data_IF_190101935141
#
_entry.id   IF_190101935141
#
_cell.length_a   1.000
_cell.length_b   1.000
_cell.length_c   1.000
_cell.angle_alpha   90.00
_cell.angle_beta   90.00
_cell.angle_gamma   90.00
#
_symmetry.space_group_name_H-M   'P 1'
#
loop_
_entity.id
_entity.type
_entity.pdbx_description
1 polymer ?
#
# COMPACT_ATOMS: atom_id res chain seq x y z
N UNK A 1 -18.44 -9.11 -2.02
CA UNK A 1 -18.03 -8.33 -2.98
C UNK A 1 -18.53 -6.95 -2.86
N UNK A 2 -17.93 -5.81 -2.58
CA UNK A 2 -18.15 -4.33 -2.79
C UNK A 2 -18.31 -4.23 -5.01
N UNK A 3 -19.39 -3.81 -4.43
CA UNK A 3 -19.40 -2.96 -6.09
C UNK A 3 -18.62 -1.73 -5.80
N UNK A 4 -18.36 -1.37 -7.13
CA UNK A 4 -17.61 -0.42 -7.51
C UNK A 4 -18.09 0.92 -6.88
N UNK A 5 -19.32 0.91 -6.85
CA UNK A 5 -19.95 2.05 -6.02
C UNK A 5 -20.10 2.32 -4.39
N UNK A 6 -19.93 1.48 -3.77
CA UNK A 6 -19.71 0.83 -2.55
C UNK A 6 -18.24 1.58 -1.94
N UNK A 7 -17.29 0.50 -2.80
CA UNK A 7 -16.06 0.96 -3.04
C UNK A 7 -15.34 3.11 -3.11
N UNK A 8 -16.58 3.25 -3.99
CA UNK A 8 -16.17 4.92 -3.85
C UNK A 8 -17.35 5.45 -3.20
N UNK A 9 -17.85 5.04 -2.67
CA UNK A 9 -19.05 5.46 -1.71
C UNK A 9 -17.77 5.57 0.23
N UNK A 10 -17.59 4.37 0.32
CA UNK A 10 -16.09 4.13 1.57
C UNK A 10 -15.15 5.40 1.20
N UNK A 11 -14.54 5.26 0.31
CA UNK A 11 -13.43 6.11 -0.23
C UNK A 11 -13.88 7.94 -0.27
N UNK A 12 -15.61 8.18 -0.38
CA UNK A 12 -15.55 9.55 -0.26
C UNK A 12 -16.17 9.95 1.04
N UNK A 13 -16.22 8.92 2.20
CA UNK A 13 -16.93 8.49 3.18
C UNK A 13 -15.51 8.90 4.49
N UNK A 14 -14.45 8.58 3.50
CA UNK A 14 -12.88 8.63 4.63
C UNK A 14 -12.19 9.57 4.57
N UNK A 15 -12.31 9.74 6.23
CA UNK A 15 -12.24 11.69 6.87
C UNK A 15 -10.75 11.58 6.34
N UNK A 16 -9.87 11.47 5.99
CA UNK A 16 -8.72 11.62 6.03
C UNK A 16 -8.23 12.45 4.57
N UNK A 17 -7.73 13.37 5.09
CA UNK A 17 -6.91 14.58 4.07
C UNK A 17 -5.82 13.69 3.56
N UNK A 18 -4.98 14.55 2.62
CA UNK A 18 -4.15 14.27 1.81
C UNK A 18 -2.97 14.92 2.51
N UNK A 19 -3.06 15.81 3.17
CA UNK A 19 -2.29 16.20 4.40
C UNK A 19 -1.78 15.05 5.71
N UNK A 20 -2.63 14.92 6.42
CA UNK A 20 -2.49 13.39 6.94
C UNK A 20 -1.96 12.10 6.55
N UNK A 21 -2.33 11.76 5.40
CA UNK A 21 -1.33 10.88 4.74
C UNK A 21 -0.06 11.08 3.86
N UNK A 22 0.44 12.27 4.17
CA UNK A 22 1.68 13.07 3.30
C UNK A 22 2.70 12.47 3.66
N UNK A 23 3.04 11.40 4.97
CA UNK A 23 4.08 11.13 5.63
C UNK A 23 4.11 9.69 4.84
N UNK A 24 3.08 8.86 4.78
CA UNK A 24 3.19 7.57 4.46
C UNK A 24 3.81 8.06 2.90
N UNK A 25 3.38 8.89 2.32
CA UNK A 25 3.70 8.51 0.60
C UNK A 25 4.79 9.05 0.19
N UNK A 26 5.93 9.89 1.27
CA UNK A 26 7.12 10.81 1.34
C UNK A 26 8.32 9.20 1.79
N UNK A 27 7.58 8.06 2.46
CA UNK A 27 7.99 7.21 2.94
C UNK A 27 8.13 6.16 1.91
N UNK A 28 7.00 5.78 1.50
CA UNK A 28 7.10 5.12 0.19
C UNK A 28 7.72 5.51 -1.26
N UNK A 29 7.51 6.65 -1.44
CA UNK A 29 8.51 7.52 -2.63
C UNK A 29 9.85 7.31 -2.61
N UNK A 30 10.65 7.78 -1.40
CA UNK A 30 11.79 7.29 -0.99
C UNK A 30 12.27 6.06 -1.15
N UNK A 31 11.48 4.75 -0.41
CA UNK A 31 11.76 3.59 -0.68
C UNK A 31 11.50 3.05 -2.05
N UNK A 32 10.55 3.20 -3.03
CA UNK A 32 10.04 3.05 -4.74
C UNK A 32 11.31 3.13 -5.06
N UNK A 33 12.19 4.60 -4.62
CA UNK A 33 13.35 4.93 -5.53
C UNK A 33 12.84 4.89 -6.91
N UNK A 34 12.17 5.49 -7.74
CA UNK A 34 11.78 5.40 -8.88
C UNK A 34 12.67 6.14 -9.83
N UNK A 35 13.21 5.85 -10.74
CA UNK A 35 13.71 6.95 -11.88
C UNK A 35 12.28 7.88 -12.24
N UNK A 36 12.96 9.16 -13.13
CA UNK A 36 11.92 9.72 -13.41
C UNK A 36 10.91 9.43 -14.65
N UNK A 37 11.05 8.48 -14.77
CA UNK A 37 10.34 7.48 -15.93
C UNK A 37 9.35 6.30 -15.84
N UNK A 38 10.35 5.59 -14.66
CA UNK A 38 10.12 4.31 -13.88
C UNK A 38 8.43 4.13 -13.96
N UNK A 39 7.99 3.23 -14.59
CA UNK A 39 6.46 2.45 -14.15
C UNK A 39 6.11 2.51 -12.92
N UNK A 40 4.91 2.55 -12.20
CA UNK A 40 4.68 2.51 -11.32
C UNK A 40 2.97 1.69 -11.24
N UNK A 41 3.12 0.45 -10.80
CA UNK A 41 1.38 0.10 -10.30
C UNK A 41 1.51 -0.15 -8.95
N UNK A 42 0.35 0.63 -8.64
CA UNK A 42 -0.47 0.86 -7.15
C UNK A 42 -1.47 0.07 -7.27
N UNK A 43 -1.52 -0.70 -5.92
CA UNK A 43 -2.31 -1.66 -5.40
C UNK A 43 -3.33 -0.65 -4.73
N UNK A 44 -4.60 -0.82 -4.74
CA UNK A 44 -5.59 0.08 -3.45
C UNK A 44 -5.26 1.10 -3.71
N UNK A 45 -4.83 1.67 -4.75
CA UNK A 45 -4.87 3.13 -5.43
C UNK A 45 -5.52 4.18 -4.85
N UNK A 46 -6.73 3.77 -4.56
CA UNK A 46 -7.97 4.38 -4.00
C UNK A 46 -7.84 5.89 -4.35
N UNK A 47 -7.87 7.34 -4.29
CA UNK A 47 -8.06 8.63 -4.66
C UNK A 47 -6.56 8.94 -5.09
N UNK A 48 -5.77 7.90 -5.59
CA UNK A 48 -4.24 8.22 -6.31
C UNK A 48 -3.59 8.95 -5.80
N UNK A 49 -3.70 9.53 -4.65
CA UNK A 49 -2.70 10.35 -3.85
C UNK A 49 -1.31 10.00 -3.59
N UNK A 50 -0.50 8.67 -3.71
CA UNK A 50 0.56 8.46 -4.22
C UNK A 50 0.89 9.31 -5.72
N UNK A 51 0.20 9.17 -6.73
CA UNK A 51 0.50 9.77 -8.12
C UNK A 51 0.58 10.87 -7.91
N UNK A 52 -0.09 11.69 -7.24
CA UNK A 52 -0.29 12.98 -7.20
C UNK A 52 1.09 13.37 -6.58
N UNK A 53 1.43 12.85 -5.31
CA UNK A 53 2.71 13.31 -4.48
C UNK A 53 4.09 13.04 -5.77
N UNK A 54 3.81 11.97 -6.46
CA UNK A 54 5.30 11.12 -7.16
C UNK A 54 5.15 12.52 -8.34
N UNK A 55 4.34 13.05 -8.62
CA UNK A 55 4.25 13.86 -9.60
C UNK A 55 4.67 15.62 -9.45
N UNK A 56 3.88 16.06 -8.06
CA UNK A 56 3.90 17.19 -8.05
C UNK A 56 4.56 17.38 -7.55
N UNK A 57 5.45 16.72 -6.19
CA UNK A 57 6.79 16.89 -4.88
C UNK A 57 8.23 16.17 -5.46
N UNK A 58 7.99 15.27 -6.06
CA UNK A 58 9.22 13.90 -6.52
C UNK A 58 9.46 14.44 -8.26
N UNK A 59 8.92 15.11 -8.64
CA UNK A 59 8.86 15.28 -10.46
C UNK A 59 8.65 14.08 -11.23
N UNK A 60 8.29 13.18 -10.57
CA UNK A 60 8.01 11.64 -11.16
C UNK A 60 7.01 11.79 -12.50
N UNK A 61 7.70 11.08 -13.57
CA UNK A 61 6.65 11.27 -14.69
C UNK A 61 6.88 9.73 -16.01
N UNK A 62 6.39 8.99 -14.95
CA UNK A 62 6.13 7.40 -15.58
C UNK A 62 4.75 7.23 -15.44
N UNK A 63 5.02 6.20 -16.01
CA UNK A 63 3.39 5.16 -16.29
C UNK A 63 2.86 4.93 -15.04
N UNK A 64 1.08 5.31 -14.73
CA UNK A 64 0.88 5.00 -13.52
C UNK A 64 -0.13 4.04 -13.86
N UNK A 65 -0.61 3.20 -13.08
CA UNK A 65 -0.80 1.73 -13.14
C UNK A 65 -1.67 1.92 -12.05
N UNK A 66 -2.97 2.11 -12.16
CA UNK A 66 -4.23 2.30 -10.57
C UNK A 66 -4.55 0.56 -10.47
N UNK A 67 -4.66 -0.17 -9.27
CA UNK A 67 -5.23 -1.44 -9.38
C UNK A 67 -6.21 -1.31 -8.23
N UNK A 68 -7.45 -0.96 -8.23
CA UNK A 68 -8.54 -0.73 -6.92
C UNK A 68 -9.78 -0.86 -7.30
N UNK A 69 -10.65 -1.63 -6.90
CA UNK A 69 -12.38 -2.00 -6.48
C UNK A 69 -12.96 -0.72 -6.84
N UNK A 70 -12.63 0.49 -6.10
CA UNK A 70 -12.86 1.99 -6.80
C UNK A 70 -12.65 2.57 -7.81
N UNK A 71 -11.77 2.18 -8.46
CA UNK A 71 -10.63 2.96 -9.99
C UNK A 71 -11.21 2.06 -10.80
N UNK A 72 -11.36 0.88 -10.97
CA UNK A 72 -11.19 -0.18 -12.39
C UNK A 72 -11.92 -1.40 -11.82
N UNK A 73 -12.28 -1.48 -10.84
CA UNK A 73 -13.20 -2.65 -10.23
C UNK A 73 -12.57 -3.94 -9.55
N UNK A 74 -11.17 -3.57 -9.87
CA UNK A 74 -10.52 -4.89 -9.24
C UNK A 74 -10.33 -5.60 -7.92
N UNK A 75 -10.86 -6.28 -8.18
CA UNK A 75 -10.81 -7.11 -6.65
C UNK A 75 -9.38 -8.18 -6.21
N UNK A 76 -8.62 -7.31 -5.52
CA UNK A 76 -7.20 -7.76 -5.13
C UNK A 76 -7.65 -9.05 -4.21
N UNK A 77 -8.43 -9.59 -3.92
CA UNK A 77 -8.59 -10.97 -3.39
C UNK A 77 -7.80 -11.91 -4.45
N UNK A 78 -8.17 -11.34 -5.56
CA UNK A 78 -8.71 -12.43 -6.94
C UNK A 78 -7.03 -11.71 -8.07
N UNK A 79 -6.62 -10.67 -7.54
CA UNK A 79 -5.85 -10.18 -8.93
C UNK A 79 -4.39 -11.19 -8.87
N UNK A 80 -4.32 -10.74 -9.61
CA UNK A 80 -2.56 -11.51 -9.96
C UNK A 80 -1.92 -10.54 -10.86
N UNK A 81 -0.61 -10.47 -10.95
CA UNK A 81 -0.07 -10.00 -12.05
C UNK A 81 0.50 -10.64 -12.84
N UNK A 82 0.17 -10.18 -14.15
CA UNK A 82 0.69 -10.68 -15.20
C UNK A 82 2.26 -10.77 -15.53
N UNK A 83 3.02 -12.27 -15.86
CA UNK A 83 4.31 -12.53 -15.76
C UNK A 83 4.40 -11.64 -16.89
N UNK A 84 5.29 -10.28 -17.22
CA UNK A 84 6.15 -9.91 -17.76
C UNK A 84 7.17 -9.31 -17.40
N UNK A 85 8.06 -9.32 -18.74
CA UNK A 85 9.86 -9.51 -18.59
C UNK A 85 10.47 -8.43 -17.92
N UNK A 86 9.58 -6.76 -17.80
CA UNK A 86 10.22 -5.62 -17.34
C UNK A 86 10.12 -6.02 -15.93
N UNK A 87 11.40 -5.03 -15.64
CA UNK A 87 11.19 -4.52 -14.08
C UNK A 87 10.40 -3.81 -13.79
N UNK A 88 9.54 -4.24 -12.63
CA UNK A 88 8.36 -3.83 -11.89
C UNK A 88 8.50 -2.94 -10.68
N UNK A 89 8.15 -2.01 -10.59
CA UNK A 89 7.65 -1.49 -9.62
C UNK A 89 5.84 -1.57 -9.16
N UNK A 90 6.07 -2.08 -7.29
CA UNK A 90 4.74 -1.67 -6.89
C UNK A 90 4.61 -1.40 -5.62
N UNK A 91 3.30 -0.65 -5.47
CA UNK A 91 3.13 0.20 -4.13
C UNK A 91 1.47 -0.79 -3.06
N UNK A 92 1.79 -0.84 -2.38
CA UNK A 92 0.50 -1.16 -1.66
C UNK A 92 0.52 -0.89 -0.54
N UNK A 93 -0.26 0.54 -0.14
CA UNK A 93 -0.34 1.50 0.72
C UNK A 93 -1.68 1.46 1.90
N UNK A 94 -1.48 0.62 2.75
CA UNK A 94 -2.83 0.27 3.73
C UNK A 94 -4.13 -0.03 2.84
N UNK A 95 -3.59 -1.54 2.22
CA UNK A 95 -4.40 -2.61 1.63
C UNK A 95 -4.09 -4.29 2.17
N UNK A 96 -3.06 -4.06 2.88
CA UNK A 96 -3.10 -5.78 3.11
C UNK A 96 -3.99 -6.28 4.22
N UNK A 97 -4.64 -5.45 5.11
CA UNK A 97 -4.99 -5.39 6.07
C UNK A 97 -6.56 -5.03 5.46
N UNK A 98 -7.05 -4.62 4.80
CA UNK A 98 -8.17 -5.22 4.23
C UNK A 98 -8.36 -6.71 3.15
N UNK A 99 -7.28 -7.13 3.46
CA UNK A 99 -7.75 -8.39 2.73
C UNK A 99 -7.54 -9.74 3.50
N UNK A 100 -8.02 -10.36 3.68
CA UNK A 100 -8.47 -11.73 3.94
C UNK A 100 -7.73 -12.48 4.07
N UNK A 101 -7.17 -12.99 2.95
CA UNK A 101 -5.76 -14.05 2.73
C UNK A 101 -4.79 -13.16 1.96
N UNK A 102 -4.28 -11.99 2.30
CA UNK A 102 -3.33 -10.87 1.78
C UNK A 102 -1.82 -11.89 1.47
N UNK A 103 -1.28 -12.52 2.34
CA UNK A 103 -0.46 -13.47 1.68
C UNK A 103 -0.32 -14.34 0.57
N UNK A 104 -1.88 -14.41 -0.13
CA UNK A 104 -1.99 -14.75 -1.41
C UNK A 104 -1.53 -13.49 -2.62
N UNK A 105 -1.99 -12.05 -2.38
CA UNK A 105 -1.66 -11.34 -3.06
C UNK A 105 0.09 -11.00 -3.12
N UNK A 106 0.90 -11.23 -2.06
CA UNK A 106 2.22 -10.78 -1.53
C UNK A 106 3.05 -12.38 -2.36
N UNK A 107 2.52 -13.35 -2.30
CA UNK A 107 2.90 -14.43 -2.80
C UNK A 107 3.01 -14.20 -4.52
N UNK A 108 1.90 -14.08 -5.20
CA UNK A 108 1.65 -13.67 -6.75
C UNK A 108 3.20 -12.68 -6.98
N UNK A 109 2.41 -11.64 -6.08
CA UNK A 109 3.47 -10.66 -6.36
C UNK A 109 4.76 -11.07 -6.77
N UNK A 110 5.74 -11.90 -5.72
CA UNK A 110 6.57 -12.11 -5.52
C UNK A 110 7.32 -13.09 -6.70
N UNK A 111 6.05 -14.29 -7.40
CA UNK A 111 5.96 -14.92 -7.97
C UNK A 111 6.59 -14.36 -9.55
N UNK A 112 5.98 -13.16 -9.57
CA UNK A 112 6.07 -12.51 -10.94
C UNK A 112 7.26 -11.77 -11.16
N UNK A 113 7.83 -11.62 -9.71
CA UNK A 113 9.91 -11.06 -9.77
C UNK A 113 9.74 -9.46 -9.90
N UNK A 114 8.83 -9.04 -9.10
CA UNK A 114 8.91 -7.33 -8.78
C UNK A 114 10.43 -7.08 -8.69
N UNK A 115 11.05 -5.91 -9.35
CA UNK A 115 11.92 -5.04 -8.95
C UNK A 115 12.25 -4.49 -7.47
N UNK A 116 10.78 -3.95 -7.20
CA UNK A 116 10.74 -3.34 -5.67
C UNK A 116 8.97 -3.46 -6.05
N UNK A 117 8.86 -3.96 -4.46
CA UNK A 117 7.42 -3.53 -3.81
C UNK A 117 7.56 -2.85 -2.14
N UNK A 118 6.88 -2.33 -1.96
CA UNK A 118 6.75 -1.30 -1.29
C UNK A 118 5.78 -1.24 -0.25
N UNK A 119 5.07 -1.59 0.38
CA UNK A 119 4.16 -1.83 1.69
C UNK A 119 4.07 -1.31 2.95
N UNK A 120 2.47 -0.53 3.33
CA UNK A 120 2.77 0.17 4.74
C UNK A 120 1.47 -0.08 5.49
N UNK A 121 1.22 -1.16 6.41
CA UNK A 121 -0.02 -1.82 7.31
C UNK A 121 0.09 -0.69 8.33
N UNK A 122 -0.61 -0.75 9.37
CA UNK A 122 -0.55 -0.32 10.75
C UNK A 122 0.00 -1.03 11.24
N UNK A 123 0.64 -0.80 12.32
CA UNK A 123 1.81 -2.00 13.54
C UNK A 123 0.67 -2.67 14.49
N UNK A 124 -0.13 -3.57 14.60
CA UNK A 124 -0.87 -4.08 15.84
C UNK A 124 -0.25 -4.26 16.67
N UNK A 125 1.55 -4.34 17.17
CA UNK A 125 2.04 -4.22 18.61
C UNK A 125 1.60 -3.04 18.98
N UNK A 126 1.31 -1.81 18.32
CA UNK A 126 1.37 -0.24 18.67
C UNK A 126 0.10 0.25 18.54
N UNK A 127 -0.96 -0.06 17.54
CA UNK A 127 -2.66 0.24 17.70
C UNK A 127 -3.28 -1.12 17.40
N UNK A 128 -4.46 -0.59 18.00
CA UNK A 128 -5.33 -1.15 17.95
C UNK A 128 -6.30 -1.60 16.41
N UNK A 129 -5.29 -2.29 15.42
CA UNK A 129 -5.96 -2.07 13.76
C UNK A 129 -7.43 -1.89 13.67
N UNK A 130 -8.21 -3.04 14.37
CA UNK A 130 -9.23 -3.28 13.92
C UNK A 130 -10.36 -2.02 14.65
N UNK A 131 -9.93 -1.48 15.74
CA UNK A 131 -10.36 0.08 16.13
C UNK A 131 -10.14 0.75 15.11
N UNK A 132 -8.96 0.55 14.29
CA UNK A 132 -8.83 2.11 13.75
C UNK A 132 -10.10 1.86 12.12
N UNK A 133 -10.27 1.23 11.83
CA UNK A 133 -11.15 0.99 10.73
C UNK A 133 -11.83 -0.40 10.40
N UNK A 134 -13.21 -0.09 10.43
CA UNK A 134 -14.02 -1.67 10.41
C UNK A 134 -13.94 -2.25 9.52
N UNK A 135 -13.32 -2.11 8.06
CA UNK A 135 -12.78 -2.76 6.83
C UNK A 135 -11.46 -3.48 7.11
N UNK A 136 -11.23 -3.20 8.60
CA UNK A 136 -9.89 -3.79 8.20
C UNK A 136 -9.69 -5.63 9.12
N UNK A 137 -9.61 -6.46 8.51
CA UNK A 137 -10.19 -7.76 8.46
C UNK A 137 -8.44 -8.46 8.64
N UNK A 138 -7.52 -8.13 8.75
CA UNK A 138 -6.18 -8.60 9.26
C UNK A 138 -5.40 -7.70 10.07
N UNK A 139 -4.61 -8.41 10.93
CA UNK A 139 -3.68 -7.69 11.72
C UNK A 139 -2.28 -8.51 11.39
N UNK A 140 -1.09 -7.52 10.62
CA UNK A 140 -0.10 -7.93 10.13
C UNK A 140 0.56 -7.53 11.04
N UNK A 141 2.05 -8.58 11.40
CA UNK A 141 3.07 -7.96 12.20
C UNK A 141 4.46 -7.89 11.35
N UNK A 142 5.28 -7.31 11.87
CA UNK A 142 6.44 -7.31 11.37
C UNK A 142 7.22 -8.86 10.79
N UNK A 143 6.97 -9.72 11.82
CA UNK A 143 7.73 -10.92 11.67
C UNK A 143 6.92 -11.61 10.61
N UNK A 144 5.85 -11.07 10.34
CA UNK A 144 4.75 -11.83 9.12
C UNK A 144 5.28 -11.31 7.77
N UNK A 145 5.71 -10.13 7.83
CA UNK A 145 6.07 -9.81 6.64
C UNK A 145 7.75 -9.86 6.35
N UNK A 146 8.40 -9.86 7.04
CA UNK A 146 9.90 -10.76 7.52
C UNK A 146 10.17 -12.23 7.12
N UNK A 147 9.30 -12.92 7.64
CA UNK A 147 9.03 -14.29 6.81
C UNK A 147 8.96 -14.24 5.42
N UNK A 148 8.05 -13.31 4.83
CA UNK A 148 8.01 -13.43 3.54
C UNK A 148 9.10 -12.92 2.58
N UNK A 149 9.75 -12.60 3.36
CA UNK A 149 11.43 -11.95 2.55
C UNK A 149 11.16 -9.97 2.52
N UNK A 150 10.42 -9.38 3.57
CA UNK A 150 10.82 -7.91 3.59
C UNK A 150 11.56 -7.52 4.42
N UNK A 151 12.25 -6.24 4.01
CA UNK A 151 13.04 -5.54 5.00
C UNK A 151 11.90 -4.73 5.90
N UNK A 152 11.72 -5.02 6.76
CA UNK A 152 10.75 -3.90 7.72
C UNK A 152 11.03 -2.99 8.67
N UNK A 153 10.65 -1.90 8.72
CA UNK A 153 10.96 -0.89 9.59
C UNK A 153 9.82 -0.15 10.32
N UNK A 154 9.53 -0.12 11.56
CA UNK A 154 8.59 0.73 12.54
C UNK A 154 8.70 2.19 11.84
N UNK A 155 8.14 3.06 11.63
CA UNK A 155 7.18 4.15 10.93
C UNK A 155 6.48 4.81 11.90
N UNK A 156 5.94 6.08 11.83
CA UNK A 156 4.89 6.59 12.35
C UNK A 156 4.18 7.11 10.37
N UNK A 157 3.40 6.44 10.64
CA UNK A 157 2.11 6.58 9.52
C UNK A 157 1.20 7.46 9.87
N UNK A 158 1.00 7.63 10.80
CA UNK A 158 -0.11 8.49 11.65
C UNK A 158 -0.29 9.52 12.45
N UNK A 159 1.37 10.06 12.53
CA UNK A 159 1.55 10.78 13.76
C UNK A 159 1.32 10.42 14.96
N UNK A 160 0.99 9.39 15.49
CA UNK A 160 0.48 9.23 16.71
C UNK A 160 -0.79 9.23 16.76
N UNK A 161 -1.89 9.72 15.94
CA UNK A 161 -2.78 9.99 15.92
C UNK A 161 -3.61 8.88 16.95
N UNK A 162 -3.43 7.57 16.25
CA UNK A 162 -4.06 6.34 16.94
C UNK A 162 -3.42 6.15 18.24
N UNK A 163 -2.54 6.76 18.65
CA UNK A 163 -1.69 6.62 20.24
C UNK A 163 -0.18 5.57 19.58
N UNK A 164 0.67 5.29 20.37
CA UNK A 164 1.29 4.68 20.95
C UNK A 164 2.76 5.21 20.71
N UNK A 165 3.92 4.76 20.58
CA UNK A 165 5.50 5.78 20.73
C UNK A 165 5.77 6.38 19.62
N UNK A 166 5.05 6.80 18.55
CA UNK A 166 5.54 7.89 17.27
C UNK A 166 5.97 6.43 16.27
N UNK A 167 5.34 5.57 16.78
CA UNK A 167 5.32 4.61 16.00
C UNK A 167 4.52 3.55 15.61
N UNK A 168 3.22 3.71 14.83
CA UNK A 168 2.12 3.65 14.63
C UNK A 168 2.03 2.92 13.23
N UNK A 169 2.49 2.33 12.16
CA UNK A 169 2.80 1.54 11.22
C UNK A 169 4.28 1.08 10.88
N UNK A 170 3.95 -0.06 9.63
CA UNK A 170 5.13 -0.88 9.52
C UNK A 170 4.95 -0.35 7.75
N UNK A 171 6.49 -0.23 7.41
CA UNK A 171 7.24 -0.20 6.06
C UNK A 171 7.70 -0.88 5.67
N UNK A 172 7.47 -2.07 4.98
CA UNK A 172 7.83 -3.00 4.44
C UNK A 172 8.51 -2.54 2.96
N UNK A 173 9.74 -3.26 2.90
CA UNK A 173 10.39 -3.48 1.26
C UNK A 173 10.63 -4.74 0.90
N UNK A 174 10.75 -5.59 -0.31
CA UNK A 174 10.94 -6.76 -1.11
C UNK A 174 11.53 -5.52 -2.21
N UNK A 175 12.94 -6.48 -2.35
CA UNK A 175 13.84 -5.94 -3.75
C UNK A 175 14.48 -7.10 -3.87
N UNK A 176 14.15 -7.65 -5.45
CA UNK A 176 15.26 -8.96 -5.86
C UNK A 176 15.85 -8.35 -7.08
#
# INVERSE_FOLDING_TARGET
MHTIAEARNYLDSSTGSYEKRLTRYRLASRELKLGRTTPLIDLGAGRQELKRHLREDCGWRGSYTPVDAAVDGTDLNRWSPRRHGERRFYSALEVLEHLPRWEHLLEALRSAGPHRLVVTVPDPEQVDTFAMDETHVSAIRKADLEAVGFRVENVSLYGGFYGGNGTDGLLGVYEN
#
